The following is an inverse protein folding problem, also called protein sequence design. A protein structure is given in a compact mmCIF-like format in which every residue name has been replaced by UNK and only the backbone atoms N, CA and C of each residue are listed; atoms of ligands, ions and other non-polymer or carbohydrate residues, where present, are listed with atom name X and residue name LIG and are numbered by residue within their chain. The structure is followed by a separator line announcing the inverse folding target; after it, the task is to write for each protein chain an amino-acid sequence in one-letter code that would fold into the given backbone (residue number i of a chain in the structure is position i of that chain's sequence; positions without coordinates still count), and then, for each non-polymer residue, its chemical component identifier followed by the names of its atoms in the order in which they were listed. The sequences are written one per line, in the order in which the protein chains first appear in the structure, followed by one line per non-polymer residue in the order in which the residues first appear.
data_IF_288929523601
#
_entry.id   IF_288929523601
#
_cell.length_a   1.000
_cell.length_b   1.000
_cell.length_c   1.000
_cell.angle_alpha   90.00
_cell.angle_beta   90.00
_cell.angle_gamma   90.00
#
_symmetry.space_group_name_H-M   'P 1'
#
loop_
_entity.id
_entity.type
_entity.pdbx_description
1 polymer ?
#
# COMPACT_ATOMS: atom_id res chain seq x y z
N UNK A 1 -0.10 4.37 -24.12
CA UNK A 1 1.64 3.34 -24.53
C UNK A 1 1.30 3.60 -22.96
N UNK A 2 0.99 2.51 -21.45
CA UNK A 2 1.43 2.48 -20.19
C UNK A 2 3.62 3.03 -20.15
N UNK A 3 3.83 4.03 -19.05
CA UNK A 3 5.01 3.44 -19.44
C UNK A 3 5.40 2.46 -18.75
N UNK A 4 6.75 1.93 -18.94
CA UNK A 4 7.63 0.98 -18.71
C UNK A 4 7.77 0.97 -17.21
N UNK A 5 7.64 0.06 -16.62
CA UNK A 5 8.21 -0.06 -15.08
C UNK A 5 9.58 -0.49 -14.54
N UNK A 6 10.45 0.32 -14.95
CA UNK A 6 12.00 0.36 -14.91
C UNK A 6 12.52 0.22 -13.37
N UNK A 7 11.85 0.48 -12.70
CA UNK A 7 11.85 0.52 -11.49
C UNK A 7 11.56 -1.00 -9.96
N UNK A 8 10.41 -1.50 -11.02
CA UNK A 8 9.64 -2.68 -9.98
C UNK A 8 10.72 -3.24 -9.56
N UNK A 9 11.89 -3.89 -9.99
CA UNK A 9 12.65 -4.98 -9.22
C UNK A 9 13.36 -3.81 -8.21
N UNK A 10 13.64 -3.13 -8.20
CA UNK A 10 14.34 -2.43 -6.97
C UNK A 10 13.68 -2.05 -6.11
N UNK A 11 12.33 -1.30 -5.68
CA UNK A 11 11.36 -1.20 -5.48
C UNK A 11 10.82 -2.71 -4.92
N UNK A 12 10.86 -3.69 -5.49
CA UNK A 12 10.41 -4.40 -4.84
C UNK A 12 11.26 -5.16 -3.48
N UNK A 13 12.69 -5.20 -4.19
CA UNK A 13 14.01 -5.49 -3.21
C UNK A 13 14.15 -4.92 -2.27
N UNK A 14 13.33 -3.73 -2.16
CA UNK A 14 13.74 -2.76 -1.31
C UNK A 14 12.55 -3.01 0.10
N UNK A 15 11.66 -3.09 -0.70
CA UNK A 15 10.28 -3.50 0.20
C UNK A 15 10.36 -5.05 1.09
N UNK A 16 10.88 -5.79 0.31
CA UNK A 16 11.36 -6.91 1.25
C UNK A 16 12.66 -6.64 1.82
N UNK A 17 13.63 -5.40 1.64
CA UNK A 17 14.53 -5.05 3.05
C UNK A 17 13.92 -4.67 4.38
N UNK A 18 12.59 -3.44 3.90
CA UNK A 18 12.08 -3.05 4.27
C UNK A 18 11.00 -3.97 5.85
N UNK A 19 10.49 -5.37 4.90
CA UNK A 19 9.29 -5.32 5.82
C UNK A 19 9.28 -6.96 5.73
N UNK A 20 10.53 -7.72 5.05
CA UNK A 20 10.62 -9.37 5.08
C UNK A 20 10.95 -10.08 6.51
N UNK A 21 10.40 -10.88 6.97
CA UNK A 21 9.87 -11.47 8.27
C UNK A 21 9.46 -10.47 9.54
N UNK A 22 8.61 -9.07 8.99
CA UNK A 22 7.78 -8.65 10.08
C UNK A 22 6.54 -9.02 9.84
N UNK A 23 5.80 -8.49 11.10
CA UNK A 23 4.03 -8.87 10.77
C UNK A 23 3.12 -7.61 9.91
N UNK A 24 3.90 -7.10 9.45
CA UNK A 24 3.14 -6.24 7.70
C UNK A 24 3.16 -7.58 6.95
N UNK A 25 3.90 -8.73 6.60
CA UNK A 25 4.41 -9.40 5.71
C UNK A 25 3.48 -10.97 6.57
N UNK A 26 3.26 -10.98 7.90
CA UNK A 26 2.82 -11.89 7.97
C UNK A 26 1.84 -12.39 7.36
N UNK A 27 1.03 -13.27 7.11
CA UNK A 27 0.21 -13.88 6.05
C UNK A 27 -1.07 -13.70 7.32
N UNK A 28 -2.53 -13.49 6.57
CA UNK A 28 -3.38 -13.41 7.48
C UNK A 28 -4.47 -13.95 6.87
N UNK A 29 -5.75 -14.00 7.47
CA UNK A 29 -7.20 -14.02 7.07
C UNK A 29 -7.57 -13.22 6.18
N UNK A 30 -8.57 -13.83 4.85
CA UNK A 30 -9.40 -12.82 4.19
C UNK A 30 -10.32 -11.96 4.93
N UNK A 31 -10.41 -12.24 6.31
CA UNK A 31 -11.44 -11.13 6.68
C UNK A 31 -10.70 -10.28 7.52
N UNK A 32 -9.56 -10.67 8.15
CA UNK A 32 -7.75 -9.61 8.44
C UNK A 32 -7.75 -8.46 7.40
N UNK A 33 -7.91 -8.90 6.42
CA UNK A 33 -7.00 -8.36 5.01
C UNK A 33 -8.46 -7.62 4.91
N UNK A 34 -9.51 -7.82 5.12
CA UNK A 34 -10.92 -7.10 4.55
C UNK A 34 -10.81 -6.05 5.62
N UNK A 35 -10.81 -6.06 6.74
CA UNK A 35 -11.11 -5.16 7.92
C UNK A 35 -9.90 -4.29 8.08
N UNK A 36 -8.85 -4.64 7.90
CA UNK A 36 -7.60 -3.54 7.02
C UNK A 36 -7.87 -2.54 5.88
N UNK A 37 -8.53 -2.92 5.19
CA UNK A 37 -8.82 -1.97 3.68
C UNK A 37 -9.97 -1.50 4.59
N UNK A 38 -10.64 -1.97 5.15
CA UNK A 38 -11.98 -1.01 5.75
C UNK A 38 -11.59 0.14 6.57
N UNK A 39 -10.91 -0.37 7.67
CA UNK A 39 -10.15 0.43 8.66
C UNK A 39 -9.77 2.10 7.82
N UNK A 40 -8.36 0.94 6.76
CA UNK A 40 -7.87 2.75 5.97
C UNK A 40 -8.51 3.89 5.08
N UNK A 41 -9.61 3.10 4.56
CA UNK A 41 -10.60 3.76 3.84
C UNK A 41 -11.96 4.32 4.63
N UNK A 42 -12.04 4.20 5.47
CA UNK A 42 -12.50 5.17 7.30
C UNK A 42 -12.17 5.94 7.44
N UNK A 43 -10.57 5.90 7.19
CA UNK A 43 -9.63 7.45 7.73
C UNK A 43 -10.27 8.59 7.34
N UNK A 44 -10.16 9.88 8.33
CA UNK A 44 -10.40 10.75 7.68
C UNK A 44 -9.67 11.31 6.81
N UNK A 45 -8.19 11.01 6.76
CA UNK A 45 -7.55 11.06 6.03
C UNK A 45 -7.75 10.78 4.11
N UNK A 46 -8.33 9.14 4.66
CA UNK A 46 -8.77 8.86 3.08
C UNK A 46 -9.50 9.99 2.46
N UNK A 47 -10.54 10.08 3.62
CA UNK A 47 -12.24 10.90 2.99
C UNK A 47 -11.45 12.10 2.39
N UNK A 48 -10.81 12.31 3.16
CA UNK A 48 -10.41 14.20 2.21
C UNK A 48 -9.34 14.21 1.14
N UNK A 49 -8.67 13.01 0.25
CA UNK A 49 -8.58 12.40 -0.98
C UNK A 49 -9.50 12.92 -1.63
N UNK A 50 -11.09 12.40 -1.43
CA UNK A 50 -12.23 11.96 -2.41
C UNK A 50 -11.77 11.23 -3.17
N UNK A 51 -10.96 10.15 -3.05
CA UNK A 51 -10.65 8.85 -3.36
C UNK A 51 -11.77 7.66 -3.34
N UNK A 52 -12.64 7.59 -4.81
CA UNK A 52 -13.44 6.11 -4.17
C UNK A 52 -12.91 4.94 -3.30
N UNK A 53 -13.36 4.21 -2.77
CA UNK A 53 -13.23 3.01 -1.74
C UNK A 53 -12.95 1.93 -2.96
N UNK A 54 -11.88 1.53 -3.43
CA UNK A 54 -12.06 0.14 -4.21
C UNK A 54 -12.62 -0.82 -3.51
N UNK A 55 -13.40 -1.78 -4.78
CA UNK A 55 -14.07 -3.52 -4.12
C UNK A 55 -12.69 -4.16 -3.74
N UNK A 56 -12.74 -4.66 -2.41
CA UNK A 56 -11.76 -5.93 -2.56
C UNK A 56 -12.57 -7.20 -2.79
N UNK A 57 -11.30 -7.91 -3.78
CA UNK A 57 -12.12 -9.07 -4.17
C UNK A 57 -10.85 -10.52 -4.04
N UNK A 58 -10.89 -11.26 -3.65
CA UNK A 58 -10.19 -12.62 -3.81
C UNK A 58 -9.67 -12.01 -5.16
N UNK A 59 -8.43 -12.80 -5.81
CA UNK A 59 -7.96 -13.11 -7.38
C UNK A 59 -8.03 -14.68 -7.79
N UNK A 60 -7.95 -14.34 -9.19
CA UNK A 60 -8.00 -16.48 -9.33
C UNK A 60 -6.98 -17.05 -8.50
N UNK A 61 -7.66 -18.40 -8.24
CA UNK A 61 -6.98 -19.40 -7.56
C UNK A 61 -5.31 -19.64 -7.93
N UNK A 62 -5.36 -19.00 -9.60
CA UNK A 62 -3.62 -19.62 -10.12
C UNK A 62 -2.91 -18.41 -10.07
N UNK A 63 -3.51 -17.19 -9.81
CA UNK A 63 -2.78 -15.61 -9.41
C UNK A 63 -1.89 -15.85 -8.80
N UNK A 64 -0.53 -15.52 -9.01
CA UNK A 64 0.73 -15.74 -8.26
C UNK A 64 1.34 -13.73 -7.65
N UNK A 65 0.30 -12.78 -7.97
CA UNK A 65 0.00 -11.30 -7.70
C UNK A 65 -0.85 -11.06 -6.92
N UNK A 66 -0.94 -9.89 -6.28
CA UNK A 66 -2.46 -8.82 -6.00
C UNK A 66 -1.96 -8.02 -7.12
N UNK A 67 -3.42 -7.08 -7.67
CA UNK A 67 -3.49 -6.44 -8.27
C UNK A 67 -4.48 -5.07 -7.87
N UNK A 68 -4.00 -3.92 -8.34
CA UNK A 68 -5.13 -2.95 -8.40
C UNK A 68 -5.33 -2.33 -9.64
N UNK A 69 -6.67 -2.07 -9.85
CA UNK A 69 -7.19 -1.53 -11.70
C UNK A 69 -7.87 -0.26 -11.52
N UNK A 70 -7.88 0.46 -10.13
CA UNK A 70 -8.35 1.40 -9.62
C UNK A 70 -10.22 1.53 -9.30
N UNK A 71 -10.70 0.34 -9.64
CA UNK A 71 -11.96 0.34 -8.91
C UNK A 71 -11.81 -0.95 -8.01
N UNK A 72 -11.08 -1.64 -8.09
CA UNK A 72 -10.89 -3.21 -7.63
C UNK A 72 -9.50 -3.13 -7.29
N UNK A 73 -9.29 -3.69 -6.02
CA UNK A 73 -8.12 -4.57 -5.28
C UNK A 73 -8.13 -6.16 -5.52
N UNK A 74 -7.43 -6.68 -5.66
CA UNK A 74 -7.78 -8.39 -5.84
C UNK A 74 -6.40 -8.82 -5.42
N UNK A 75 -6.34 -9.68 -4.60
CA UNK A 75 -5.56 -9.72 -3.68
C UNK A 75 -5.22 -11.92 -3.92
N UNK A 76 -3.92 -11.83 -3.89
CA UNK A 76 -3.75 -13.83 -4.51
C UNK A 76 -3.70 -13.98 -3.35
N UNK A 77 -3.71 -15.14 -2.87
CA UNK A 77 -3.54 -16.14 -1.86
C UNK A 77 -2.74 -16.02 -0.88
N UNK A 78 -1.27 -15.93 -1.58
CA UNK A 78 -0.07 -15.75 -1.13
C UNK A 78 0.37 -14.17 -0.70
N UNK A 79 -0.43 -13.34 -1.30
CA UNK A 79 -0.35 -11.74 -0.83
C UNK A 79 -1.33 -11.30 0.05
N UNK A 80 -1.93 -11.90 1.17
CA UNK A 80 -2.57 -11.69 1.81
C UNK A 80 -2.11 -11.37 3.45
N UNK A 81 -1.38 -9.90 3.16
CA UNK A 81 -0.23 -9.22 4.64
C UNK A 81 -0.93 -7.71 4.44
N UNK A 82 -0.78 -7.29 5.53
CA UNK A 82 -1.10 -6.09 5.58
C UNK A 82 -0.44 -4.96 4.85
N UNK A 83 1.17 -5.56 4.80
CA UNK A 83 1.82 -4.46 3.81
C UNK A 83 1.35 -4.65 2.28
N UNK A 84 0.74 -5.98 1.67
CA UNK A 84 0.23 -6.02 0.66
C UNK A 84 -1.07 -5.30 0.03
N UNK A 85 -1.88 -4.74 1.04
CA UNK A 85 -2.97 -3.96 1.12
C UNK A 85 -2.44 -3.20 1.07
N UNK A 86 -1.76 -2.03 1.92
CA UNK A 86 -1.01 -0.53 1.94
C UNK A 86 -0.85 -0.39 0.17
N UNK A 87 0.16 -1.77 -0.40
CA UNK A 87 0.65 -1.50 -1.56
C UNK A 87 -0.10 -0.89 -2.29
N UNK A 88 -1.91 -2.20 -2.57
CA UNK A 88 -2.48 -2.15 -3.25
C UNK A 88 -3.19 -1.09 -3.53
N UNK A 89 -3.72 -0.67 -2.40
CA UNK A 89 -4.31 0.90 -2.23
C UNK A 89 -3.06 2.14 -2.84
N UNK A 90 -2.28 2.34 -2.51
CA UNK A 90 -1.28 2.82 -3.00
C UNK A 90 -1.02 2.85 -4.78
N UNK A 91 -1.31 2.00 -5.84
CA UNK A 91 -1.18 1.34 -6.65
C UNK A 91 -2.80 2.36 -7.34
N UNK A 92 -3.94 2.07 -6.44
CA UNK A 92 -5.27 2.60 -6.35
C UNK A 92 -5.54 4.01 -6.71
N UNK A 93 -4.92 4.49 -5.55
CA UNK A 93 -4.61 6.33 -4.93
C UNK A 93 -3.87 6.86 -6.48
N UNK A 94 -2.91 6.13 -6.98
CA UNK A 94 -1.83 6.72 -8.28
C UNK A 94 -3.03 6.86 -9.52
N UNK A 95 -4.03 5.41 -9.69
CA UNK A 95 -4.66 5.88 -10.62
C UNK A 95 -5.59 7.22 -10.14
N UNK A 96 -6.47 7.47 -9.85
CA UNK A 96 -6.94 8.25 -8.93
C UNK A 96 -6.16 10.31 -9.14
N UNK A 97 -4.96 9.87 -8.47
CA UNK A 97 -4.15 11.14 -8.50
C UNK A 97 -3.29 11.58 -9.48
N UNK A 98 -3.19 12.53 -10.35
CA UNK A 98 -2.69 13.04 -11.37
C UNK A 98 -1.20 13.67 -10.29
N UNK A 99 -0.02 13.49 -11.16
CA UNK A 99 -0.19 12.80 -12.90
C UNK A 99 -0.03 11.60 -12.61
N UNK A 100 -0.71 10.34 -13.16
CA UNK A 100 -0.13 9.00 -13.52
C UNK A 100 1.18 9.00 -14.04
N UNK A 101 1.90 7.49 -13.48
CA UNK A 101 3.24 7.28 -14.10
C UNK A 101 2.67 5.75 -14.01
N UNK A 102 4.51 5.79 -14.61
CA UNK A 102 4.80 4.26 -14.07
C UNK A 102 4.49 3.36 -12.68
N UNK A 103 4.14 2.14 -13.05
CA UNK A 103 3.30 1.21 -11.71
C UNK A 103 4.12 1.54 -10.49
N UNK A 104 5.42 1.06 -10.44
CA UNK A 104 6.37 1.37 -9.32
C UNK A 104 7.18 2.89 -9.39
N UNK A 105 6.44 3.83 -9.95
CA UNK A 105 7.27 5.00 -10.04
C UNK A 105 7.22 6.52 -9.30
N UNK A 106 7.77 7.24 -8.92
CA UNK A 106 7.85 8.31 -7.51
C UNK A 106 6.31 8.45 -7.14
N UNK A 107 5.28 9.27 -7.91
CA UNK A 107 3.47 9.03 -7.26
C UNK A 107 3.60 7.60 -6.64
N UNK A 108 3.87 6.52 -7.22
CA UNK A 108 3.37 5.42 -6.63
C UNK A 108 4.53 5.51 -5.15
N UNK A 109 5.36 5.44 -5.35
CA UNK A 109 6.29 5.32 -3.88
C UNK A 109 5.62 6.72 -2.67
N UNK A 110 5.72 7.75 -3.64
CA UNK A 110 5.03 8.91 -2.61
C UNK A 110 3.47 8.36 -1.38
N UNK A 111 2.89 7.60 -2.70
CA UNK A 111 1.25 7.31 -2.24
C UNK A 111 1.74 6.34 -1.18
N UNK A 112 2.36 4.94 -1.27
CA UNK A 112 2.97 4.00 -0.54
C UNK A 112 3.40 4.36 0.95
N UNK A 113 4.27 5.24 0.88
CA UNK A 113 4.25 5.81 2.13
C UNK A 113 3.30 6.33 3.26
N UNK A 114 2.47 6.58 2.67
CA UNK A 114 0.98 7.09 3.38
C UNK A 114 0.25 6.10 3.99
N UNK A 115 -0.11 4.68 2.50
CA UNK A 115 -1.21 4.14 2.99
C UNK A 115 0.15 2.98 3.72
N UNK A 116 1.07 3.08 4.05
CA UNK A 116 1.97 2.55 4.97
C UNK A 116 2.07 2.91 6.31
N UNK A 117 2.13 4.22 6.24
CA UNK A 117 1.65 5.17 7.63
C UNK A 117 0.53 4.76 8.56
N UNK A 118 -0.44 4.67 7.89
CA UNK A 118 -1.46 4.79 8.09
C UNK A 118 -1.88 3.12 8.53
N UNK A 119 -1.10 1.67 7.62
CA UNK A 119 -1.67 0.16 8.25
C UNK A 119 -0.27 -0.04 9.07
N UNK A 120 0.95 0.31 8.79
CA UNK A 120 1.96 -0.57 10.15
C UNK A 120 2.29 0.75 10.39
N UNK A 121 2.11 2.16 10.67
CA UNK A 121 2.55 3.37 11.27
C UNK A 121 3.75 3.85 10.92
N UNK A 122 3.82 5.11 11.62
CA UNK A 122 5.10 6.00 11.30
C UNK A 122 6.56 5.71 10.75
N UNK A 123 6.85 4.63 12.03
CA UNK A 123 8.18 3.97 11.97
C UNK A 123 7.93 3.11 10.39
N UNK A 124 6.77 2.01 10.56
CA UNK A 124 6.99 1.52 9.19
C UNK A 124 7.26 1.99 8.45
N UNK A 125 6.44 3.40 8.04
CA UNK A 125 6.81 4.43 6.67
C UNK A 125 8.23 4.68 6.76
N UNK A 126 9.21 5.06 7.55
CA UNK A 126 10.08 6.36 7.96
C UNK A 126 10.84 4.56 7.18
N UNK A 127 11.03 3.24 7.97
CA UNK A 127 11.85 2.34 7.44
C UNK A 127 11.60 2.22 5.95
N UNK A 128 10.40 2.49 5.30
CA UNK A 128 10.28 1.98 3.83
C UNK A 128 10.82 3.05 3.14
N UNK A 129 10.77 4.62 3.98
CA UNK A 129 11.65 5.41 2.80
C UNK A 129 13.10 5.20 3.12
N UNK A 130 13.40 5.16 4.12
CA UNK A 130 14.72 4.88 4.04
C UNK A 130 15.61 3.81 3.53
N UNK A 131 14.67 2.33 3.48
CA UNK A 131 15.17 1.29 2.11
C UNK A 131 15.42 1.72 0.84
N UNK A 132 13.95 2.87 0.29
CA UNK A 132 14.03 3.00 -0.89
C UNK A 132 14.93 3.96 -1.51
N UNK A 133 15.51 4.90 -0.29
CA UNK A 133 16.30 5.72 -0.69
C UNK A 133 17.93 4.77 -0.97
N UNK A 134 18.21 4.00 0.15
CA UNK A 134 19.07 2.62 -0.13
C UNK A 134 19.53 2.10 -1.51
N UNK A 135 18.12 1.91 -2.06
CA UNK A 135 18.23 0.77 -3.26
C UNK A 135 18.09 1.96 -4.43
N UNK A 136 17.89 3.64 -4.59
CA UNK A 136 18.15 4.46 -5.09
C UNK A 136 16.99 4.69 -6.32
N UNK A 137 15.62 4.44 -5.29
CA UNK A 137 14.37 4.70 -5.66
C UNK A 137 13.70 5.69 -5.28
N UNK A 138 14.06 6.80 -4.36
CA UNK A 138 13.36 7.76 -3.45
C UNK A 138 12.12 7.96 -4.17
N UNK A 139 10.99 8.31 -3.11
CA UNK A 139 9.61 9.05 -2.94
C UNK A 139 10.10 9.75 -3.66
N UNK A 140 8.72 10.03 -4.65
CA UNK A 140 8.27 11.43 -5.08
C UNK A 140 7.92 12.42 -4.57
N UNK A 141 7.77 13.50 -4.63
CA UNK A 141 6.65 14.61 -3.69
C UNK A 141 5.27 14.15 -3.53
N UNK A 142 4.63 14.41 -2.70
CA UNK A 142 3.34 14.68 -1.95
C UNK A 142 2.63 15.66 -1.93
N UNK A 143 1.58 16.09 -2.70
CA UNK A 143 0.96 17.26 -2.34
C UNK A 143 -0.47 17.78 -1.97
N UNK A 144 -1.02 16.42 -1.61
CA UNK A 144 -2.21 16.37 -0.38
C UNK A 144 -2.37 16.18 0.78
N UNK A 145 -2.99 16.04 1.39
CA UNK A 145 -2.97 15.73 3.32
C UNK A 145 -2.00 14.37 3.33
N UNK A 146 -1.49 14.71 4.58
CA UNK A 146 -0.89 13.69 5.12
C UNK A 146 -1.82 12.77 5.87
N UNK A 147 -1.37 11.59 6.43
CA UNK A 147 -2.03 10.54 7.81
C UNK A 147 -1.56 11.43 8.65
N UNK A 148 -2.50 11.08 9.65
CA UNK A 148 -1.90 11.88 10.73
C UNK A 148 -0.96 10.30 11.22
N UNK A 149 0.28 10.73 12.48
CA UNK A 149 1.11 10.38 12.91
C UNK A 149 0.68 9.32 14.11
N UNK A 150 0.93 8.15 13.90
CA UNK A 150 0.39 7.14 14.75
C UNK A 150 1.23 5.70 14.66
N UNK A 151 0.58 4.61 16.08
CA UNK A 151 0.90 3.37 15.60
C UNK A 151 0.75 2.60 14.26
N UNK A 152 -0.08 2.95 13.96
CA UNK A 152 -0.66 1.83 12.52
C UNK A 152 -1.80 1.14 12.76
N UNK A 153 -3.02 1.22 12.33
CA UNK A 153 -4.18 -0.10 12.48
C UNK A 153 -3.49 -1.66 12.42
N UNK A 154 -2.53 -2.04 11.70
CA UNK A 154 -2.44 -3.71 12.03
C UNK A 154 -1.64 -3.92 13.14
N UNK A 155 -1.07 -3.03 13.95
CA UNK A 155 -0.06 -3.75 15.20
C UNK A 155 -0.98 -3.19 16.18
N UNK A 156 -2.27 -2.49 16.20
CA UNK A 156 -3.20 -2.20 17.24
C UNK A 156 -4.30 -3.46 17.35
N UNK A 157 -4.42 -4.62 17.88
CA UNK A 157 -4.69 -5.41 18.17
C UNK A 157 -6.58 -5.68 18.34
N UNK A 158 -6.99 -5.71 17.96
CA UNK A 158 -8.84 -5.43 17.51
C UNK A 158 -8.73 -3.90 17.12
N UNK A 159 -9.49 -3.67 15.96
CA UNK A 159 -10.16 -2.90 15.40
C UNK A 159 -11.28 -3.40 15.63
N UNK A 160 -12.52 -2.97 16.84
CA UNK A 160 -13.30 -3.09 17.01
C UNK A 160 -14.79 -2.38 15.77
N UNK A 161 -15.41 -3.31 15.21
CA UNK A 161 -16.28 -2.53 14.14
C UNK A 161 -17.50 -2.21 15.11
#
# INVERSE_FOLDING_TARGET
MTPRDTDRQRVEDAEIAAFGGTDLEEERSWDEVTSILHAVVLTPWWTQLEVPAPVLRPARADARRSSADGRTIRICRGGRTAYTVAHELAHHLVVHLPPGGPGHGPAFRAAALRTVAVVGGTEARDVLAEEWRRWGVPPGSWHRSEPPPGPGLALGGVIAL
#
